data_IF_392761657756
#
_entry.id   IF_392761657756
#
_cell.length_a   1.000
_cell.length_b   1.000
_cell.length_c   1.000
_cell.angle_alpha   90.00
_cell.angle_beta   90.00
_cell.angle_gamma   90.00
#
_symmetry.space_group_name_H-M   'P 1'
#
loop_
_entity.id
_entity.type
_entity.pdbx_description
1 polymer ?
#
# COMPACT_ATOMS: atom_id res chain seq x y z
N UNK A 1 29.71 15.20 3.11
CA UNK A 1 28.19 16.27 3.05
C UNK A 1 26.87 15.16 3.77
N UNK A 2 26.66 15.50 5.08
CA UNK A 2 25.86 14.36 5.25
C UNK A 2 24.27 14.28 4.32
N UNK A 3 23.81 13.20 3.55
CA UNK A 3 22.55 13.26 2.82
C UNK A 3 21.72 14.15 3.44
N UNK A 4 21.35 14.90 3.19
CA UNK A 4 19.92 16.05 2.92
C UNK A 4 18.86 14.94 3.40
N UNK A 5 18.19 14.91 4.11
CA UNK A 5 17.13 13.39 4.25
C UNK A 5 15.85 13.92 3.21
N UNK A 6 15.39 13.02 2.35
CA UNK A 6 14.24 13.95 1.43
C UNK A 6 13.02 13.62 2.07
N UNK A 7 11.94 14.00 1.88
CA UNK A 7 11.01 13.42 1.72
C UNK A 7 10.93 12.10 2.00
N UNK A 8 11.13 11.34 1.25
CA UNK A 8 11.06 9.98 0.87
C UNK A 8 11.41 9.35 2.02
N UNK A 9 12.42 9.58 2.37
CA UNK A 9 13.33 9.40 3.70
C UNK A 9 12.82 9.18 5.27
N UNK A 10 11.56 10.68 4.99
CA UNK A 10 11.17 10.48 6.36
C UNK A 10 9.69 9.85 6.38
N UNK A 11 9.27 9.58 5.01
CA UNK A 11 7.83 8.70 4.85
C UNK A 11 8.32 7.41 4.95
N UNK A 12 9.30 7.13 4.50
CA UNK A 12 10.18 5.53 5.03
C UNK A 12 10.49 5.61 6.39
N UNK A 13 11.11 6.38 7.34
CA UNK A 13 11.12 6.05 8.64
C UNK A 13 9.83 5.96 9.59
N UNK A 14 8.41 6.82 9.02
CA UNK A 14 7.28 6.97 9.70
C UNK A 14 6.80 5.59 9.17
N UNK A 15 6.93 5.06 8.43
CA UNK A 15 6.55 3.69 7.90
C UNK A 15 6.55 2.85 8.54
N UNK A 16 7.89 2.79 8.63
CA UNK A 16 8.36 1.59 9.82
C UNK A 16 7.60 1.78 11.33
N UNK A 17 7.84 2.46 11.67
CA UNK A 17 6.90 3.05 12.92
C UNK A 17 5.59 2.25 12.70
N UNK A 18 4.74 2.93 11.67
CA UNK A 18 3.53 2.22 11.55
C UNK A 18 3.23 1.14 11.19
N UNK A 19 4.37 -0.12 10.31
CA UNK A 19 3.87 -1.24 10.06
C UNK A 19 4.50 -2.01 11.70
N UNK A 20 5.34 -1.40 12.63
CA UNK A 20 5.60 -2.27 13.55
C UNK A 20 4.70 -2.06 14.75
N UNK A 21 3.84 -1.20 15.07
CA UNK A 21 2.64 -0.65 15.91
C UNK A 21 1.25 -1.60 15.10
N UNK A 22 1.25 -1.92 13.39
CA UNK A 22 0.36 -2.59 13.06
C UNK A 22 0.84 -4.20 13.39
N UNK A 23 2.00 -4.53 13.59
CA UNK A 23 2.05 -6.11 13.69
C UNK A 23 2.00 -6.49 15.27
N UNK A 24 2.28 -4.91 15.98
CA UNK A 24 1.80 -5.70 17.64
C UNK A 24 0.17 -5.75 17.54
N UNK A 25 -0.23 -5.04 16.98
CA UNK A 25 -1.92 -4.72 17.39
C UNK A 25 -2.42 -6.00 16.05
N UNK A 26 -2.48 -6.43 14.98
CA UNK A 26 -2.63 -8.01 14.55
C UNK A 26 -1.10 -8.32 13.89
N UNK A 27 -0.56 -9.47 14.79
CA UNK A 27 0.24 -10.54 14.77
C UNK A 27 0.01 -10.99 13.08
N UNK A 28 1.23 -10.94 12.10
CA UNK A 28 1.35 -11.59 11.00
C UNK A 28 0.28 -13.19 11.06
N UNK A 29 0.68 -14.29 11.36
CA UNK A 29 0.10 -15.12 11.66
C UNK A 29 -1.71 -15.11 11.44
N UNK A 30 -2.12 -14.11 12.26
CA UNK A 30 -3.64 -13.73 12.39
C UNK A 30 -4.07 -13.02 11.38
N UNK A 31 -3.26 -12.02 10.75
CA UNK A 31 -3.63 -11.85 9.42
C UNK A 31 -3.51 -12.72 8.53
N UNK A 32 -2.98 -13.58 8.21
CA UNK A 32 -2.64 -14.80 7.27
C UNK A 32 -4.27 -15.48 7.64
N UNK A 33 -4.50 -15.91 8.53
CA UNK A 33 -6.20 -16.74 9.42
C UNK A 33 -6.82 -16.14 8.83
N UNK A 34 -7.04 -14.63 9.06
CA UNK A 34 -8.17 -14.09 8.66
C UNK A 34 -8.20 -13.94 6.63
N UNK A 35 -7.34 -13.57 6.10
CA UNK A 35 -7.00 -13.63 4.55
C UNK A 35 -7.49 -15.17 4.12
N UNK A 36 -7.50 -16.41 5.08
CA UNK A 36 -8.02 -17.62 4.22
C UNK A 36 -9.51 -17.34 3.65
N UNK A 37 -10.24 -16.85 4.47
CA UNK A 37 -11.84 -16.72 3.89
C UNK A 37 -11.89 -15.40 3.27
N UNK A 38 -10.90 -14.43 2.68
CA UNK A 38 -11.04 -13.42 1.98
C UNK A 38 -11.49 -13.64 0.14
N UNK A 39 -12.27 -13.01 -0.30
CA UNK A 39 -12.94 -13.39 -1.94
C UNK A 39 -11.23 -13.33 -2.46
N UNK A 40 -11.46 -13.97 -3.63
CA UNK A 40 -10.28 -14.22 -4.70
C UNK A 40 -10.05 -12.59 -4.75
N UNK A 41 -8.73 -12.34 -5.24
CA UNK A 41 -8.08 -10.74 -5.82
C UNK A 41 -8.83 -10.66 -7.21
N UNK A 42 -9.33 -9.70 -7.75
CA UNK A 42 -9.83 -9.14 -8.62
C UNK A 42 -8.59 -9.20 -9.73
N UNK A 43 -8.82 -9.51 -11.27
CA UNK A 43 -7.87 -9.81 -12.10
C UNK A 43 -7.15 -8.27 -12.33
N UNK A 44 -6.29 -7.41 -11.56
CA UNK A 44 -5.97 -6.24 -12.10
C UNK A 44 -4.95 -6.04 -13.44
N UNK A 45 -4.62 -6.89 -13.80
CA UNK A 45 -3.98 -6.82 -14.89
C UNK A 45 -5.14 -6.71 -16.09
N UNK A 46 -5.69 -7.77 -16.46
CA UNK A 46 -6.43 -7.93 -17.29
C UNK A 46 -7.54 -7.29 -17.33
N UNK A 47 -7.91 -6.35 -16.43
CA UNK A 47 -8.64 -5.39 -16.01
C UNK A 47 -8.70 -3.97 -17.40
N UNK A 48 -6.76 -3.71 -16.90
CA UNK A 48 -6.23 -2.86 -17.44
C UNK A 48 -6.19 -3.39 -19.23
N UNK A 49 -5.97 -4.62 -19.71
CA UNK A 49 -5.46 -4.94 -21.00
C UNK A 49 -6.65 -5.04 -21.57
N UNK A 50 -8.15 -5.51 -20.85
CA UNK A 50 -9.30 -5.09 -21.40
C UNK A 50 -10.04 -4.47 -21.89
N UNK A 51 -9.63 -3.18 -21.29
CA UNK A 51 -9.91 -1.35 -20.71
C UNK A 51 -10.10 -1.08 -22.41
N UNK A 52 -11.04 -0.23 -22.73
CA UNK A 52 -11.19 0.64 -23.75
C UNK A 52 -10.09 1.95 -23.20
N UNK A 53 -9.50 2.43 -24.04
CA UNK A 53 -8.28 3.29 -24.07
C UNK A 53 -9.26 4.84 -24.18
N UNK A 54 -8.66 5.57 -22.56
CA UNK A 54 -7.55 5.29 -21.83
C UNK A 54 -7.84 4.20 -20.72
N UNK A 55 -7.10 3.32 -20.21
CA UNK A 55 -7.51 2.74 -18.90
C UNK A 55 -7.07 3.34 -18.16
N UNK A 56 -8.04 3.66 -17.28
CA UNK A 56 -7.89 4.57 -16.18
C UNK A 56 -7.86 3.59 -14.72
N UNK A 57 -6.95 4.39 -13.90
CA UNK A 57 -6.60 4.30 -12.45
C UNK A 57 -6.88 5.05 -11.86
N UNK A 58 -8.10 5.26 -11.21
CA UNK A 58 -8.38 6.30 -10.40
C UNK A 58 -8.20 6.45 -9.06
N UNK A 59 -7.15 7.33 -8.95
CA UNK A 59 -6.33 7.65 -7.49
C UNK A 59 -7.38 7.81 -6.45
N UNK A 60 -7.76 7.50 -5.29
CA UNK A 60 -8.72 8.44 -4.46
C UNK A 60 -7.37 8.01 -3.26
N UNK A 61 -6.93 10.04 -3.15
CA UNK A 61 -6.09 10.08 -1.88
C UNK A 61 -6.68 11.31 -1.21
N UNK A 62 -6.45 11.89 0.03
CA UNK A 62 -6.59 12.43 0.89
C UNK A 62 -5.65 14.00 0.84
N UNK A 63 -4.43 14.06 0.74
CA UNK A 63 -3.29 14.52 0.77
C UNK A 63 -2.14 14.67 0.04
N UNK A 64 -1.46 15.20 -0.34
CA UNK A 64 -0.27 15.28 -0.82
C UNK A 64 0.95 15.78 -0.17
N UNK A 65 1.48 15.77 -0.17
CA UNK A 65 3.11 16.90 0.66
C UNK A 65 3.47 16.71 -0.85
N UNK A 66 3.18 17.66 -1.25
CA UNK A 66 3.48 18.61 -2.54
C UNK A 66 4.41 19.80 -2.03
#
# INVERSE_FOLDING_TARGET
MPAKLSILSEILARKREEVELSRRRLPLGELKRRLQNSPPPRDFIGAIERAERPALIAEVKRASPS
#
